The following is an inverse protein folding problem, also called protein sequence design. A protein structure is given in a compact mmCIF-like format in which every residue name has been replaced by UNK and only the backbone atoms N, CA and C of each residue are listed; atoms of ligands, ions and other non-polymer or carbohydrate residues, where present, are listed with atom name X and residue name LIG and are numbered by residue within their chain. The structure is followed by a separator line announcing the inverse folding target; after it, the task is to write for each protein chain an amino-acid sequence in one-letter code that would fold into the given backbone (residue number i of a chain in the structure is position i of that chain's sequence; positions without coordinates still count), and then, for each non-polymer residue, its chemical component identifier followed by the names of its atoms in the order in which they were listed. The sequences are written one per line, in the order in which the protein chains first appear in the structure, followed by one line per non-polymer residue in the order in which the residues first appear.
data_IF_948477350982
#
_entry.id   IF_948477350982
#
_cell.length_a   1.000
_cell.length_b   1.000
_cell.length_c   1.000
_cell.angle_alpha   90.00
_cell.angle_beta   90.00
_cell.angle_gamma   90.00
#
_symmetry.space_group_name_H-M   'P 1'
#
loop_
_entity.id
_entity.type
_entity.pdbx_description
1 polymer ?
#
# COMPACT_ATOMS: atom_id res chain seq x y z
N UNK A 1 19.38 6.78 0.26
CA UNK A 1 18.18 5.77 0.55
C UNK A 1 16.72 6.09 0.29
N UNK A 2 16.19 7.11 -0.10
CA UNK A 2 15.12 7.10 -0.82
C UNK A 2 14.93 6.74 -1.96
N UNK A 3 15.61 7.17 -2.69
CA UNK A 3 15.72 6.42 -4.09
C UNK A 3 15.54 4.83 -4.12
N UNK A 4 16.19 4.23 -3.26
CA UNK A 4 15.86 2.74 -2.93
C UNK A 4 14.51 2.39 -2.68
N UNK A 5 13.59 2.93 -1.76
CA UNK A 5 12.77 3.08 -1.11
C UNK A 5 11.66 2.96 -2.38
N UNK A 6 11.76 3.99 -2.92
CA UNK A 6 10.93 4.39 -3.79
C UNK A 6 10.84 3.24 -5.41
N UNK A 7 12.00 2.65 -5.33
CA UNK A 7 11.47 1.77 -6.37
C UNK A 7 10.86 0.95 -6.29
N UNK A 8 10.08 0.31 -5.25
CA UNK A 8 9.10 -0.73 -5.07
C UNK A 8 7.85 0.05 -4.83
N UNK A 9 7.65 1.52 -4.55
CA UNK A 9 6.65 1.80 -4.51
C UNK A 9 5.55 2.37 -6.03
N UNK A 10 4.59 1.62 -6.13
CA UNK A 10 3.36 1.42 -7.36
C UNK A 10 2.35 2.07 -6.59
N UNK A 11 2.28 3.18 -7.60
CA UNK A 11 0.74 3.86 -7.16
C UNK A 11 -0.11 3.89 -8.52
N UNK A 12 -1.62 3.18 -8.63
CA UNK A 12 -2.48 3.01 -9.73
C UNK A 12 -3.55 4.26 -9.46
N UNK A 13 -4.37 4.39 -10.45
CA UNK A 13 -5.15 5.27 -10.37
C UNK A 13 -6.66 4.31 -10.11
N UNK A 14 -6.92 3.11 -10.93
CA UNK A 14 -7.98 2.17 -10.63
C UNK A 14 -7.86 1.39 -9.64
N UNK A 15 -8.69 0.96 -9.32
CA UNK A 15 -8.80 -0.72 -7.84
C UNK A 15 -7.58 -1.93 -8.22
N UNK A 16 -7.36 -1.79 -10.02
CA UNK A 16 -6.74 -2.93 -10.48
C UNK A 16 -5.60 -2.70 -10.77
N UNK A 17 -5.03 -3.50 -10.70
CA UNK A 17 -3.22 -3.73 -10.97
C UNK A 17 -2.71 -4.70 -11.48
N UNK A 18 -2.02 -4.97 -12.04
CA UNK A 18 -1.33 -6.45 -12.69
C UNK A 18 -0.57 -7.10 -12.07
N UNK A 19 -0.46 -6.97 -10.38
CA UNK A 19 0.21 -7.72 -9.40
C UNK A 19 -0.55 -9.08 -8.86
N UNK A 20 -1.45 -9.61 -9.66
CA UNK A 20 -2.32 -10.53 -9.41
C UNK A 20 -1.33 -12.05 -9.35
N UNK A 21 -0.72 -11.97 -10.13
CA UNK A 21 0.52 -13.38 -9.72
C UNK A 21 1.06 -13.41 -8.08
N UNK A 22 1.05 -12.72 -7.79
CA UNK A 22 1.74 -11.86 -6.59
C UNK A 22 0.90 -12.16 -4.92
N UNK A 23 0.08 -12.28 -5.15
CA UNK A 23 -1.32 -12.56 -3.94
C UNK A 23 -1.10 -11.43 -3.09
N UNK A 24 -1.23 -10.11 -3.72
CA UNK A 24 -0.95 -9.25 -2.26
C UNK A 24 -1.90 -9.36 -1.21
N UNK A 25 -1.60 -9.39 -0.29
CA UNK A 25 -2.37 -9.12 1.11
C UNK A 25 -2.33 -7.72 1.51
N UNK A 26 -3.60 -7.40 1.66
CA UNK A 26 -4.42 -6.05 2.42
C UNK A 26 -3.94 -6.02 3.54
N UNK A 27 -3.31 -4.72 3.84
CA UNK A 27 -3.05 -4.33 4.65
C UNK A 27 -3.86 -2.79 5.82
N UNK A 28 -4.77 -3.30 6.71
CA UNK A 28 -5.12 -2.18 7.25
C UNK A 28 -4.47 -1.45 8.12
N UNK A 29 -3.90 -0.16 7.71
CA UNK A 29 -3.33 0.71 8.34
C UNK A 29 -3.95 1.69 9.11
N UNK A 30 -5.47 1.70 9.49
CA UNK A 30 -6.13 2.49 10.48
C UNK A 30 -6.21 1.79 11.22
N UNK A 31 -6.50 0.60 11.55
CA UNK A 31 -6.56 -0.56 12.52
C UNK A 31 -5.31 -0.37 13.67
N UNK A 32 -4.18 -0.02 12.89
CA UNK A 32 -3.00 -0.71 13.44
C UNK A 32 -2.66 0.63 14.59
N UNK A 33 -3.19 1.68 14.58
CA UNK A 33 -3.10 3.13 15.58
C UNK A 33 -4.55 3.45 15.91
N UNK A 34 -5.04 3.81 16.77
CA UNK A 34 -6.14 4.71 17.25
C UNK A 34 -5.76 6.74 16.40
N UNK A 35 -4.72 7.07 15.84
CA UNK A 35 -4.11 8.35 15.16
C UNK A 35 -4.30 8.03 13.53
N UNK A 36 -4.12 6.63 13.74
CA UNK A 36 -4.81 6.56 12.02
C UNK A 36 -5.55 6.86 11.53
N UNK A 37 -6.67 6.60 12.02
CA UNK A 37 -8.20 7.21 12.02
C UNK A 37 -8.52 8.36 11.91
N UNK A 38 -9.06 8.94 11.10
CA UNK A 38 -10.23 10.69 11.13
C UNK A 38 -11.13 10.11 11.48
N UNK A 39 -11.42 9.46 12.94
CA UNK A 39 -12.57 9.65 13.79
C UNK A 39 -12.71 11.04 14.36
#
# INVERSE_FOLDING_TARGET
LARKQLKNLKVYVSATHPHEAQSPKVVDVAGMNPKNKRA
#
